data_IF_813665994596
#
_entry.id   IF_813665994596
#
_cell.length_a   1.000
_cell.length_b   1.000
_cell.length_c   1.000
_cell.angle_alpha   90.00
_cell.angle_beta   90.00
_cell.angle_gamma   90.00
#
_symmetry.space_group_name_H-M   'P 1'
#
loop_
_entity.id
_entity.type
_entity.pdbx_description
1 polymer ?
#
# COMPACT_ATOMS: atom_id res chain seq x y z
N UNK A 1 -10.26 28.86 -12.70
CA UNK A 1 -9.59 28.35 -14.03
C UNK A 1 -10.41 26.65 -13.68
N UNK A 2 -10.93 26.77 -14.66
CA UNK A 2 -11.61 25.45 -15.41
C UNK A 2 -10.04 24.75 -15.92
N UNK A 3 -10.43 24.12 -14.80
CA UNK A 3 -8.86 22.74 -15.29
C UNK A 3 -9.78 21.76 -16.39
N UNK A 4 -8.67 22.06 -17.60
CA UNK A 4 -9.03 21.39 -18.96
C UNK A 4 -9.18 19.83 -18.62
N UNK A 5 -11.04 19.20 -18.68
CA UNK A 5 -10.94 17.52 -18.64
C UNK A 5 -10.50 17.15 -19.64
N UNK A 6 -9.66 17.33 -20.68
CA UNK A 6 -10.06 17.10 -22.24
C UNK A 6 -8.20 16.49 -22.35
N UNK A 7 -6.88 16.21 -21.39
CA UNK A 7 -5.84 15.72 -22.04
C UNK A 7 -5.86 15.06 -22.06
N UNK A 8 -5.94 13.88 -22.24
CA UNK A 8 -5.75 12.43 -22.43
C UNK A 8 -3.67 12.54 -21.53
N UNK A 9 -3.75 11.65 -20.42
CA UNK A 9 -2.76 11.67 -19.83
C UNK A 9 -1.61 10.37 -20.32
N UNK A 10 -0.78 10.35 -20.02
CA UNK A 10 0.34 9.48 -20.07
C UNK A 10 0.95 9.12 -18.48
N UNK A 11 0.69 7.63 -18.16
CA UNK A 11 0.94 7.37 -16.72
C UNK A 11 1.84 6.14 -16.51
N UNK A 12 2.92 5.87 -16.17
CA UNK A 12 3.35 4.54 -15.80
C UNK A 12 3.22 4.04 -14.46
N UNK A 13 2.86 3.37 -14.17
CA UNK A 13 2.38 2.48 -12.83
C UNK A 13 3.16 1.12 -12.60
N UNK A 14 3.88 0.89 -11.80
CA UNK A 14 4.82 -0.33 -10.80
C UNK A 14 4.35 -0.88 -10.07
N UNK A 15 4.30 -2.09 -10.15
CA UNK A 15 3.70 -3.06 -9.32
C UNK A 15 2.05 -3.36 -9.61
N UNK A 16 1.92 -2.72 -10.59
CA UNK A 16 0.49 -2.70 -11.15
C UNK A 16 -0.50 -3.84 -10.91
N UNK A 17 0.24 -5.20 -11.14
CA UNK A 17 0.15 -6.68 -10.69
C UNK A 17 0.01 -6.96 -9.37
N UNK A 18 0.27 -6.20 -8.13
CA UNK A 18 -0.11 -6.21 -7.04
C UNK A 18 -1.53 -6.20 -6.55
N UNK A 19 -1.97 -6.19 -5.36
CA UNK A 19 -3.60 -5.62 -4.52
C UNK A 19 -3.58 -4.09 -4.92
N UNK A 20 -2.64 -3.38 -4.62
CA UNK A 20 -3.11 -2.10 -4.68
C UNK A 20 -3.20 -1.32 -6.60
N UNK A 21 -2.12 -1.74 -7.12
CA UNK A 21 -1.66 -1.66 -8.07
C UNK A 21 -2.94 -1.98 -9.48
N UNK A 22 -3.44 -3.11 -8.93
CA UNK A 22 -4.52 -3.23 -10.05
C UNK A 22 -5.55 -2.25 -9.96
N UNK A 23 -6.08 -1.91 -8.93
CA UNK A 23 -7.28 -0.78 -8.72
C UNK A 23 -6.62 0.45 -9.21
N UNK A 24 -5.42 0.85 -9.03
CA UNK A 24 -4.77 2.26 -9.27
C UNK A 24 -4.41 2.32 -11.26
N UNK A 25 -4.59 0.99 -11.28
CA UNK A 25 -4.90 0.50 -13.46
C UNK A 25 -5.67 0.90 -13.64
N UNK A 26 -7.23 0.47 -12.80
CA UNK A 26 -7.99 0.35 -13.49
C UNK A 26 -8.74 1.89 -12.95
N UNK A 27 -8.37 2.79 -12.25
CA UNK A 27 -8.96 4.15 -12.09
C UNK A 27 -8.22 5.25 -13.27
N UNK A 28 -6.60 4.37 -13.72
CA UNK A 28 -6.14 5.02 -15.14
C UNK A 28 -7.04 4.98 -16.49
N UNK A 29 -7.70 3.77 -16.60
CA UNK A 29 -8.33 3.37 -17.56
C UNK A 29 -9.57 3.75 -17.69
N UNK A 30 -10.51 3.82 -16.51
CA UNK A 30 -11.10 4.31 -16.09
C UNK A 30 -11.28 6.24 -16.73
N UNK A 31 -10.36 6.52 -16.11
CA UNK A 31 -10.01 8.14 -16.37
C UNK A 31 -9.91 8.54 -18.22
N UNK A 32 -9.82 7.26 -18.80
CA UNK A 32 -9.41 7.48 -20.27
C UNK A 32 -8.24 8.06 -19.78
N UNK A 33 -7.05 7.47 -19.46
CA UNK A 33 -5.55 7.57 -19.35
C UNK A 33 -4.72 6.91 -20.29
N UNK A 34 -3.62 7.30 -20.91
CA UNK A 34 -2.42 5.91 -21.55
C UNK A 34 -1.76 5.15 -20.37
N UNK A 35 -2.03 4.26 -19.78
CA UNK A 35 -1.65 3.42 -19.09
C UNK A 35 -0.55 2.47 -19.45
N UNK A 36 0.49 2.67 -18.55
CA UNK A 36 1.59 1.50 -18.63
C UNK A 36 2.17 0.58 -17.93
N UNK A 37 1.45 -0.62 -17.87
CA UNK A 37 2.11 -1.09 -16.16
C UNK A 37 3.34 -1.32 -16.76
N UNK A 38 4.30 -1.28 -15.95
CA UNK A 38 5.62 -1.68 -15.63
C UNK A 38 6.05 -2.69 -14.50
N UNK A 39 6.13 -4.16 -15.21
CA UNK A 39 6.24 -5.25 -14.15
C UNK A 39 7.51 -6.36 -14.71
N UNK A 40 8.13 -6.88 -14.37
CA UNK A 40 8.94 -7.73 -14.20
C UNK A 40 8.53 -8.77 -15.24
N UNK A 41 9.63 -9.09 -15.34
CA UNK A 41 9.65 -10.56 -16.66
C UNK A 41 8.60 -11.61 -16.26
N UNK A 42 8.57 -12.34 -14.72
CA UNK A 42 7.85 -13.31 -14.08
C UNK A 42 6.93 -12.59 -13.47
N UNK A 43 6.22 -11.64 -13.97
CA UNK A 43 4.80 -11.23 -13.20
C UNK A 43 3.91 -11.40 -14.43
N UNK A 44 2.59 -12.26 -13.22
CA UNK A 44 1.58 -12.93 -14.11
C UNK A 44 0.41 -11.41 -14.59
N UNK A 45 -0.18 -11.10 -15.44
CA UNK A 45 -0.46 -10.10 -15.96
C UNK A 45 -2.23 -10.24 -16.59
N UNK A 46 -2.46 -11.46 -16.40
CA UNK A 46 -3.68 -11.75 -17.09
C UNK A 46 -4.86 -11.02 -16.36
N UNK A 47 -4.70 -10.69 -15.07
CA UNK A 47 -5.55 -9.89 -14.72
C UNK A 47 -5.55 -8.28 -15.03
N UNK A 48 -5.08 -7.62 -15.61
CA UNK A 48 -4.67 -6.43 -15.86
C UNK A 48 -5.61 -6.19 -17.34
N UNK A 49 -6.41 -5.30 -17.51
CA UNK A 49 -7.17 -4.44 -18.40
C UNK A 49 -6.32 -4.23 -19.52
N UNK A 50 -6.98 -5.08 -21.07
CA UNK A 50 -6.57 -5.34 -22.15
C UNK A 50 -5.75 -3.79 -22.67
N UNK A 51 -6.50 -2.87 -22.12
CA UNK A 51 -6.56 -1.46 -22.76
C UNK A 51 -4.76 -1.34 -22.15
N UNK A 52 -4.40 -1.71 -20.99
CA UNK A 52 -2.94 -1.38 -20.31
C UNK A 52 -1.96 -1.66 -20.97
N UNK A 53 -1.13 -0.98 -21.14
CA UNK A 53 0.48 -1.40 -22.24
C UNK A 53 1.57 -1.94 -21.52
N UNK A 54 1.68 -3.13 -21.79
CA UNK A 54 2.84 -3.92 -20.84
C UNK A 54 4.30 -3.54 -21.23
N UNK A 55 5.42 -3.00 -20.19
CA UNK A 55 6.48 -3.00 -20.69
C UNK A 55 7.30 -4.17 -19.38
N UNK A 56 7.94 -4.89 -19.94
CA UNK A 56 8.57 -6.03 -19.22
C UNK A 56 9.83 -5.39 -18.64
N UNK A 57 10.18 -4.55 -17.70
CA UNK A 57 11.45 -4.03 -17.29
C UNK A 57 11.68 -4.42 -15.75
N UNK A 58 12.54 -5.17 -15.38
CA UNK A 58 13.39 -5.49 -13.59
C UNK A 58 13.83 -4.35 -13.40
N UNK A 59 13.54 -3.96 -12.20
CA UNK A 59 14.58 -2.65 -11.30
C UNK A 59 16.55 -3.05 -11.24
N UNK A 60 16.46 -4.28 -11.97
CA UNK A 60 18.48 -4.56 -11.90
C UNK A 60 18.76 -4.12 -12.38
N UNK A 61 18.74 -3.63 -14.16
CA UNK A 61 19.08 -3.62 -15.33
C UNK A 61 19.00 -2.18 -15.53
N UNK A 62 19.65 -1.30 -15.16
CA UNK A 62 19.87 0.10 -15.15
C UNK A 62 19.05 0.62 -16.96
N UNK A 63 20.18 0.36 -17.91
CA UNK A 63 20.06 0.59 -19.21
C UNK A 63 18.71 0.42 -19.60
N UNK A 64 18.02 -0.81 -19.41
CA UNK A 64 17.00 -1.59 -20.06
C UNK A 64 15.95 -0.87 -19.21
N UNK A 65 15.77 0.28 -18.01
CA UNK A 65 14.98 0.76 -17.78
C UNK A 65 15.04 2.21 -18.46
N UNK A 66 16.09 2.94 -18.72
CA UNK A 66 16.12 3.96 -19.66
C UNK A 66 15.70 3.73 -21.04
N UNK A 67 16.24 2.67 -21.64
CA UNK A 67 15.64 2.03 -23.11
C UNK A 67 14.14 2.20 -23.20
N UNK A 68 13.77 1.52 -22.21
CA UNK A 68 12.14 1.26 -22.18
C UNK A 68 11.42 2.42 -21.57
N UNK A 69 11.70 3.58 -20.60
CA UNK A 69 11.56 4.51 -20.50
C UNK A 69 11.41 6.06 -21.80
N UNK A 70 12.49 5.80 -22.71
CA UNK A 70 12.58 6.46 -24.01
C UNK A 70 11.63 6.09 -24.74
N UNK A 71 11.50 4.86 -24.96
CA UNK A 71 10.69 3.93 -26.22
C UNK A 71 9.08 4.01 -25.77
N UNK A 72 8.58 4.26 -24.11
CA UNK A 72 7.90 4.44 -23.61
C UNK A 72 7.17 6.21 -24.22
N UNK A 73 8.12 7.13 -24.21
CA UNK A 73 8.24 8.58 -24.14
C UNK A 73 7.91 8.66 -26.21
N UNK A 74 8.69 7.95 -26.99
CA UNK A 74 8.19 8.06 -28.14
C UNK A 74 7.36 7.16 -28.64
N UNK A 75 6.45 6.29 -28.07
CA UNK A 75 5.37 5.65 -28.52
C UNK A 75 4.10 6.25 -28.15
N UNK A 76 4.12 6.57 -27.03
CA UNK A 76 2.91 7.19 -26.30
C UNK A 76 2.94 8.82 -25.71
N UNK A 77 4.06 9.35 -26.34
CA UNK A 77 4.41 10.84 -25.81
C UNK A 77 4.79 11.21 -24.80
N UNK A 78 5.03 12.44 -24.39
CA UNK A 78 5.23 12.62 -22.88
C UNK A 78 4.90 11.83 -21.59
N UNK A 79 5.35 11.56 -20.69
CA UNK A 79 5.13 10.81 -19.84
C UNK A 79 4.53 11.75 -18.45
N UNK A 80 3.60 11.83 -18.52
CA UNK A 80 3.01 13.03 -17.29
C UNK A 80 3.19 12.51 -15.57
N UNK A 81 3.00 11.04 -15.53
CA UNK A 81 2.73 10.52 -13.92
C UNK A 81 3.39 9.12 -13.92
N UNK A 82 4.20 9.12 -13.10
CA UNK A 82 5.27 8.42 -12.55
C UNK A 82 3.94 7.24 -11.27
N UNK A 83 3.48 6.50 -10.54
CA UNK A 83 3.01 5.78 -9.75
C UNK A 83 3.97 4.54 -9.57
N UNK A 84 5.11 4.89 -8.13
CA UNK A 84 5.96 3.48 -8.10
C UNK A 84 4.84 2.99 -6.69
N UNK A 85 4.05 1.90 -7.02
CA UNK A 85 3.71 1.47 -6.30
C UNK A 85 4.73 -0.41 -6.05
N UNK A 86 5.45 -0.79 -6.91
CA UNK A 86 6.03 -1.84 -6.72
C UNK A 86 6.74 -1.51 -5.45
N UNK A 87 6.71 -2.80 -5.11
CA UNK A 87 7.47 -2.89 -3.36
C UNK A 87 7.24 -4.45 -2.99
N UNK A 88 7.99 -4.68 -1.68
CA UNK A 88 7.33 -5.88 -0.68
C UNK A 88 6.81 -5.91 0.30
N UNK A 89 5.72 -6.09 1.01
CA UNK A 89 5.29 -6.46 2.02
C UNK A 89 5.69 -7.24 3.11
N UNK A 90 6.19 -8.44 2.50
CA UNK A 90 6.90 -9.53 3.09
C UNK A 90 7.74 -10.55 2.06
N UNK A 91 8.80 -10.79 2.93
CA UNK A 91 9.73 -11.51 2.28
C UNK A 91 10.38 -12.79 2.92
N UNK A 92 10.97 -13.52 2.42
CA UNK A 92 11.20 -14.83 3.25
C UNK A 92 13.03 -14.19 3.65
N UNK A 93 13.74 -13.46 2.80
CA UNK A 93 14.80 -12.88 2.78
C UNK A 93 14.84 -11.34 3.52
N UNK A 94 15.02 -10.90 4.53
CA UNK A 94 15.08 -9.47 5.12
C UNK A 94 15.40 -8.79 4.33
N UNK A 95 17.11 -9.12 3.47
CA UNK A 95 17.61 -8.56 2.87
C UNK A 95 16.60 -7.66 1.55
N UNK A 96 15.67 -8.51 1.59
CA UNK A 96 14.91 -8.03 0.05
C UNK A 96 13.99 -6.62 0.58
N UNK A 97 13.79 -6.25 1.84
CA UNK A 97 13.11 -5.48 2.12
C UNK A 97 14.05 -3.92 1.68
N UNK A 98 15.24 -3.63 1.94
CA UNK A 98 15.71 -2.83 1.57
C UNK A 98 16.07 -2.97 0.47
N UNK A 99 16.85 -4.65 -0.63
CA UNK A 99 16.76 -4.25 -2.21
C UNK A 99 15.93 -3.54 -2.98
N UNK A 100 14.60 -4.30 -2.02
CA UNK A 100 13.39 -4.02 -3.37
C UNK A 100 12.64 -2.78 -2.79
N UNK A 101 12.29 -2.37 -1.48
CA UNK A 101 11.57 -0.82 -1.64
C UNK A 101 12.79 0.15 -1.52
N UNK A 102 13.50 0.08 -1.63
CA UNK A 102 14.48 1.04 -1.23
C UNK A 102 16.01 1.08 -2.45
N UNK A 103 16.46 0.04 -2.38
CA UNK A 103 17.99 0.06 -3.47
C UNK A 103 17.44 0.37 -5.62
N UNK A 104 15.87 -0.38 -5.53
CA UNK A 104 15.14 -0.80 -6.83
C UNK A 104 14.42 0.89 -6.74
N UNK A 105 14.54 1.61 -5.80
CA UNK A 105 13.43 2.96 -5.72
C UNK A 105 14.39 3.59 -6.74
N UNK A 106 15.88 4.03 -5.92
CA UNK A 106 16.91 4.96 -6.42
C UNK A 106 17.31 4.59 -8.05
N UNK A 107 17.42 3.41 -8.06
CA UNK A 107 18.06 2.77 -9.64
C UNK A 107 16.92 3.24 -10.80
N UNK A 108 15.25 3.04 -10.01
CA UNK A 108 14.29 3.52 -10.96
C UNK A 108 14.48 5.53 -10.85
N UNK A 109 14.54 5.78 -9.71
CA UNK A 109 14.57 7.37 -9.92
C UNK A 109 15.80 7.99 -10.85
N UNK A 110 17.61 7.02 -10.64
CA UNK A 110 18.15 7.34 -11.45
C UNK A 110 17.94 7.29 -12.86
N UNK A 111 17.59 6.40 -13.53
CA UNK A 111 17.22 5.81 -14.57
C UNK A 111 16.02 6.69 -15.43
N UNK A 112 15.40 7.15 -14.41
CA UNK A 112 14.40 8.16 -15.10
C UNK A 112 15.08 9.69 -15.04
N UNK A 113 16.09 10.23 -14.53
CA UNK A 113 17.21 10.72 -14.50
C UNK A 113 17.75 11.04 -15.84
N UNK A 114 18.69 9.52 -16.01
CA UNK A 114 19.50 9.31 -16.81
C UNK A 114 18.64 9.12 -18.06
N UNK A 115 17.51 8.84 -18.07
CA UNK A 115 16.72 9.09 -19.50
C UNK A 115 16.03 10.18 -19.84
N UNK A 116 16.54 11.17 -19.60
CA UNK A 116 16.09 12.39 -19.99
C UNK A 116 14.74 12.93 -20.10
N UNK A 117 13.62 12.17 -19.80
CA UNK A 117 12.74 12.13 -19.42
C UNK A 117 11.87 13.28 -18.50
N UNK A 118 11.09 13.71 -18.81
CA UNK A 118 10.76 14.92 -17.67
C UNK A 118 9.20 14.49 -17.22
N UNK A 119 8.55 14.79 -16.14
CA UNK A 119 7.67 14.34 -15.73
C UNK A 119 6.84 15.15 -14.90
N UNK A 120 5.46 15.31 -14.93
CA UNK A 120 4.73 16.53 -13.88
C UNK A 120 4.60 15.82 -12.30
N UNK A 121 4.36 14.79 -12.46
CA UNK A 121 4.36 13.90 -10.74
C UNK A 121 4.99 12.68 -10.65
N UNK A 122 5.44 12.32 -9.70
CA UNK A 122 6.12 11.11 -9.13
C UNK A 122 5.35 10.76 -7.87
N UNK A 123 4.79 9.52 -7.55
CA UNK A 123 3.79 9.47 -6.54
C UNK A 123 5.07 8.63 -5.85
N UNK A 124 5.13 8.42 -4.88
CA UNK A 124 5.92 7.02 -4.20
C UNK A 124 4.52 6.71 -3.27
N UNK A 125 4.65 5.17 -3.29
CA UNK A 125 3.41 4.57 -2.49
C UNK A 125 4.49 3.63 -1.60
N UNK A 126 4.15 4.64 -0.30
CA UNK A 126 4.82 4.63 0.87
C UNK A 126 3.96 3.56 2.08
N UNK A 127 3.92 3.75 2.95
CA UNK A 127 3.21 3.10 4.16
C UNK A 127 3.46 4.05 5.53
N UNK A 128 2.34 3.93 6.54
CA UNK A 128 2.53 4.56 7.72
C UNK A 128 3.23 4.01 8.46
N UNK A 129 3.35 2.60 8.14
CA UNK A 129 4.90 1.94 8.89
C UNK A 129 6.28 2.72 8.49
N UNK A 130 6.30 3.50 7.79
CA UNK A 130 7.98 4.09 7.37
C UNK A 130 7.71 5.40 9.22
N UNK A 131 7.42 5.79 9.09
CA UNK A 131 6.78 6.78 10.33
C UNK A 131 6.92 5.72 11.79
N UNK A 132 6.49 4.86 11.46
CA UNK A 132 6.71 3.48 12.99
C UNK A 132 5.43 4.12 13.76
N UNK A 133 5.13 3.19 15.20
CA UNK A 133 4.32 3.53 15.47
C UNK A 133 4.30 4.85 16.56
N UNK A 134 2.91 5.19 17.38
CA UNK A 134 2.57 6.71 18.24
C UNK A 134 2.66 5.83 19.11
N UNK A 135 2.82 7.25 20.10
CA UNK A 135 3.04 6.68 21.40
C UNK A 135 1.91 6.18 22.29
N UNK A 136 2.12 5.30 23.02
CA UNK A 136 0.88 4.25 23.31
C UNK A 136 0.70 5.11 25.08
N UNK A 137 1.09 5.85 25.82
CA UNK A 137 0.89 6.40 26.56
C UNK A 137 -0.08 7.78 26.13
N UNK A 138 0.38 8.56 25.21
CA UNK A 138 -0.54 9.62 24.79
C UNK A 138 -1.89 9.31 24.05
N UNK A 139 -1.43 8.21 23.22
CA UNK A 139 -2.19 8.10 22.12
C UNK A 139 -3.02 9.24 21.46
N UNK A 140 -2.13 9.89 21.06
CA UNK A 140 -2.15 10.94 20.29
C UNK A 140 -2.03 10.26 18.65
N UNK A 141 -3.02 11.06 17.60
CA UNK A 141 -2.57 10.58 16.27
C UNK A 141 -1.34 10.61 15.58
N UNK A 142 -0.48 10.38 14.67
CA UNK A 142 0.37 10.51 13.62
C UNK A 142 0.48 11.27 12.79
N UNK A 143 1.17 12.68 12.73
CA UNK A 143 1.23 13.83 12.36
C UNK A 143 1.89 13.05 10.57
N UNK A 144 1.78 13.45 9.53
CA UNK A 144 2.41 13.38 8.77
C UNK A 144 4.01 14.03 8.52
N UNK A 145 3.91 14.82 9.24
CA UNK A 145 5.52 15.99 9.63
C UNK A 145 6.10 14.74 10.96
N UNK A 146 5.95 13.94 11.74
CA UNK A 146 6.29 13.92 12.94
C UNK A 146 7.92 12.78 12.48
N UNK A 147 8.81 13.18 13.12
CA UNK A 147 9.72 12.67 13.26
C UNK A 147 9.83 10.64 13.03
N UNK A 148 10.01 9.91 11.96
CA UNK A 148 9.89 9.19 11.63
C UNK A 148 10.55 7.95 12.65
N UNK A 149 10.30 6.75 13.49
CA UNK A 149 11.17 5.83 14.13
C UNK A 149 10.94 4.54 13.76
N UNK A 150 10.70 4.43 12.58
CA UNK A 150 10.23 2.60 12.00
C UNK A 150 10.77 1.40 12.86
N UNK A 151 10.42 0.65 13.88
CA UNK A 151 10.20 -0.57 14.31
C UNK A 151 10.49 -1.72 13.52
N UNK A 152 9.92 -1.87 12.31
CA UNK A 152 10.20 -2.74 11.48
C UNK A 152 11.08 -2.57 10.41
N UNK A 153 11.43 -3.94 10.05
CA UNK A 153 12.91 -3.71 8.38
C UNK A 153 11.36 -3.46 7.29
N UNK A 154 10.29 -3.72 7.46
CA UNK A 154 9.59 -2.86 6.17
C UNK A 154 9.41 -1.76 6.20
N UNK A 155 9.28 -1.29 7.67
CA UNK A 155 8.85 0.64 8.08
C UNK A 155 10.61 0.73 7.56
N UNK A 156 11.34 0.64 8.32
CA UNK A 156 12.71 0.81 7.63
C UNK A 156 13.05 1.27 6.20
N UNK A 157 12.72 0.27 5.43
CA UNK A 157 13.00 0.06 3.97
C UNK A 157 12.12 0.99 3.27
N UNK A 158 10.76 1.21 3.37
CA UNK A 158 10.04 2.29 2.99
C UNK A 158 10.51 3.79 3.44
N UNK A 159 10.63 3.96 4.62
CA UNK A 159 11.79 5.22 5.05
C UNK A 159 12.83 5.60 4.39
N UNK A 160 13.61 4.77 4.02
CA UNK A 160 15.35 4.74 2.91
C UNK A 160 14.17 5.36 1.57
N UNK A 161 13.38 5.16 1.32
CA UNK A 161 12.92 4.90 0.04
C UNK A 161 11.90 6.40 -0.13
N UNK A 162 11.70 6.63 0.80
CA UNK A 162 11.07 8.29 1.02
C UNK A 162 12.38 9.02 0.64
N UNK A 163 13.65 8.53 2.08
CA UNK A 163 15.02 9.63 1.69
C UNK A 163 15.44 9.66 0.66
N UNK A 164 15.14 8.98 -0.33
CA UNK A 164 16.06 8.78 -1.43
C UNK A 164 14.83 9.70 -2.33
N UNK A 165 13.60 9.59 -2.53
CA UNK A 165 12.72 10.46 -3.42
C UNK A 165 12.74 11.82 -3.08
N UNK A 166 12.83 12.03 -2.00
CA UNK A 166 13.31 13.43 -1.20
C UNK A 166 14.49 14.48 -1.82
N UNK A 167 15.24 13.37 -1.58
CA UNK A 167 16.85 14.11 -2.17
C UNK A 167 16.88 14.68 -3.95
N UNK A 168 16.09 13.64 -4.83
CA UNK A 168 15.64 13.87 -6.43
C UNK A 168 15.01 14.72 -6.31
N UNK A 169 15.55 15.41 -7.91
CA UNK A 169 14.95 16.92 -8.47
C UNK A 169 13.15 16.44 -9.06
N UNK A 170 12.69 15.14 -9.06
CA UNK A 170 11.55 14.74 -9.67
C UNK A 170 10.61 15.75 -8.55
N UNK A 171 9.54 16.48 -8.96
CA UNK A 171 8.42 16.70 -8.18
C UNK A 171 7.85 15.50 -7.91
N UNK A 172 7.72 15.16 -6.81
CA UNK A 172 7.41 13.99 -6.05
C UNK A 172 6.15 14.51 -4.82
N UNK A 173 5.02 13.20 -4.52
CA UNK A 173 4.28 13.23 -3.51
C UNK A 173 4.62 11.53 -2.70
N UNK A 174 4.34 11.65 -1.73
CA UNK A 174 4.87 10.84 -1.21
C UNK A 174 2.87 10.11 -0.21
N UNK A 175 2.87 8.59 -0.53
CA UNK A 175 1.45 8.31 0.05
C UNK A 175 2.04 7.60 1.06
N UNK A 176 1.40 7.39 2.26
CA UNK A 176 1.58 6.94 3.73
C UNK A 176 0.30 6.61 3.76
N UNK A 177 -0.34 5.36 3.15
CA UNK A 177 -1.36 4.90 3.39
C UNK A 177 -0.93 3.63 5.22
N UNK A 178 -2.62 3.53 5.72
CA UNK A 178 -2.61 2.91 6.64
C UNK A 178 -2.87 1.23 6.11
N UNK A 179 -3.66 0.73 7.11
CA UNK A 179 -4.48 -0.77 6.69
C UNK A 179 -4.97 -0.84 5.71
N UNK A 180 -4.65 -0.93 4.69
CA UNK A 180 -5.47 -0.87 2.66
C UNK A 180 -6.35 -2.48 3.22
N UNK A 181 -7.46 -1.84 3.06
CA UNK A 181 -7.83 -3.36 2.69
C UNK A 181 -9.21 -3.16 1.52
N UNK A 182 -9.36 -4.43 0.91
CA UNK A 182 -10.52 -4.56 0.02
C UNK A 182 -10.66 -5.81 -0.56
N UNK A 183 -11.53 -5.61 -2.33
CA UNK A 183 -11.09 -7.22 -2.67
C UNK A 183 -9.88 -7.47 -3.41
N UNK A 184 -9.65 -8.52 -3.65
CA UNK A 184 -8.51 -9.50 -3.75
C UNK A 184 -6.97 -9.28 -2.72
N UNK A 185 -7.91 -8.50 -1.14
CA UNK A 185 -6.64 -8.60 -0.37
C UNK A 185 -6.82 -9.64 0.38
N UNK A 186 -5.21 -10.47 0.64
CA UNK A 186 -5.47 -11.31 1.82
C UNK A 186 -5.31 -11.51 2.85
N UNK A 187 -4.31 -10.29 3.60
CA UNK A 187 -4.46 -10.24 4.98
C UNK A 187 -5.38 -10.07 5.90
N UNK A 188 -6.48 -8.81 5.73
CA UNK A 188 -7.58 -8.86 6.19
C UNK A 188 -8.52 -10.17 5.53
N UNK A 189 -8.52 -10.40 4.63
CA UNK A 189 -9.19 -11.97 4.45
C UNK A 189 -9.16 -12.88 4.97
N UNK A 190 -7.42 -12.94 5.77
CA UNK A 190 -7.41 -13.87 6.57
C UNK A 190 -8.37 -13.80 7.88
N UNK A 191 -8.35 -12.85 8.48
CA UNK A 191 -9.20 -12.59 9.96
C UNK A 191 -10.64 -13.39 9.54
N UNK A 192 -11.38 -12.85 8.45
CA UNK A 192 -12.95 -13.11 7.69
C UNK A 192 -12.63 -14.98 7.48
N UNK A 193 -11.50 -15.36 7.05
CA UNK A 193 -11.36 -16.93 7.06
C UNK A 193 -11.22 -17.62 8.60
N UNK A 194 -10.82 -16.72 9.29
CA UNK A 194 -10.48 -17.53 10.68
C UNK A 194 -11.53 -17.39 11.46
N UNK A 195 -12.48 -15.93 11.73
CA UNK A 195 -13.90 -16.03 12.22
C UNK A 195 -14.70 -16.94 11.42
N UNK A 196 -14.53 -16.91 10.50
CA UNK A 196 -15.61 -18.81 9.39
C UNK A 196 -15.29 -19.69 10.06
N UNK A 197 -14.20 -19.67 10.50
CA UNK A 197 -13.96 -21.05 11.01
C UNK A 197 -13.88 -21.14 12.39
N UNK A 198 -14.51 -20.26 13.09
CA UNK A 198 -14.80 -20.36 14.16
C UNK A 198 -14.10 -19.48 15.46
N UNK A 199 -12.87 -19.04 15.20
CA UNK A 199 -12.03 -18.12 15.86
C UNK A 199 -12.28 -17.04 15.49
N UNK A 200 -11.53 -15.81 16.70
CA UNK A 200 -11.57 -14.34 16.48
C UNK A 200 -10.68 -13.84 17.10
N UNK A 201 -9.61 -14.06 17.08
CA UNK A 201 -8.18 -13.44 17.61
C UNK A 201 -8.08 -12.37 17.90
N UNK A 202 -7.62 -11.78 18.75
CA UNK A 202 -7.03 -10.63 19.61
C UNK A 202 -5.82 -10.47 20.24
N UNK A 203 -4.99 -9.29 19.86
CA UNK A 203 -3.22 -9.40 20.97
C UNK A 203 -3.63 -9.00 21.80
N UNK A 204 -3.10 -9.36 22.89
CA UNK A 204 -2.62 -8.41 24.29
C UNK A 204 -4.26 -8.07 24.84
N UNK A 205 -4.32 -7.50 25.98
CA UNK A 205 -5.46 -7.22 26.70
C UNK A 205 -5.72 -6.27 26.81
N UNK A 206 -4.86 -4.84 26.15
CA UNK A 206 -4.88 -3.65 25.90
C UNK A 206 -5.90 -3.54 24.72
N UNK A 207 -6.57 -2.75 24.32
CA UNK A 207 -7.12 -2.12 22.96
C UNK A 207 -5.93 -2.12 22.18
N UNK A 208 -5.96 -2.06 20.82
CA UNK A 208 -5.10 -1.76 20.10
C UNK A 208 -5.86 -0.65 19.20
N UNK A 209 -4.83 0.83 18.91
CA UNK A 209 -5.62 1.49 18.03
C UNK A 209 -5.37 1.74 16.63
N UNK A 210 -6.31 1.74 15.55
CA UNK A 210 -6.03 1.54 14.05
C UNK A 210 -6.64 2.30 13.67
N UNK A 211 -6.35 3.02 12.26
CA UNK A 211 -6.56 3.23 10.99
C UNK A 211 -6.80 2.33 9.89
N UNK A 212 -7.80 2.72 9.23
CA UNK A 212 -8.06 1.71 7.83
C UNK A 212 -8.25 2.51 7.16
N UNK A 213 -7.74 2.19 5.64
CA UNK A 213 -8.67 2.59 4.01
C UNK A 213 -8.73 1.69 3.50
N UNK A 214 -10.18 2.06 2.58
CA UNK A 214 -10.51 1.07 1.96
C UNK A 214 -10.20 1.90 0.09
N UNK A 215 -9.39 0.03 -0.50
CA UNK A 215 -8.49 0.51 -1.81
C UNK A 215 -8.87 1.70 -2.30
N UNK A 216 -10.56 1.39 -2.89
CA UNK A 216 -10.87 2.94 -3.70
C UNK A 216 -10.54 4.22 -3.26
N UNK A 217 -10.56 4.13 -2.11
CA UNK A 217 -10.46 5.75 -1.13
C UNK A 217 -8.86 5.99 -1.69
N UNK A 218 -7.80 5.19 -1.32
CA UNK A 218 -6.56 5.10 -1.12
C UNK A 218 -6.24 5.34 -2.98
N UNK A 219 -6.95 4.87 -3.91
CA UNK A 219 -6.83 5.47 -5.53
C UNK A 219 -7.08 6.09 -5.47
N UNK A 220 -8.15 6.81 -5.02
CA UNK A 220 -8.74 8.65 -5.10
C UNK A 220 -7.95 9.34 -4.82
N UNK A 221 -7.35 9.44 -3.43
CA UNK A 221 -6.21 10.16 -2.92
C UNK A 221 -5.11 10.13 -3.53
N UNK A 222 -4.11 9.23 -4.38
CA UNK A 222 -3.36 8.71 -4.89
C UNK A 222 -3.78 9.34 -6.68
N UNK A 223 -4.87 9.36 -6.94
CA UNK A 223 -4.99 10.50 -8.36
C UNK A 223 -4.85 11.82 -8.47
N UNK A 224 -6.00 12.60 -7.06
CA UNK A 224 -5.45 13.63 -6.35
C UNK A 224 -4.42 14.14 -6.41
N UNK A 225 -3.84 13.13 -5.70
CA UNK A 225 -2.04 13.65 -5.23
C UNK A 225 -1.10 13.76 -6.64
N UNK A 226 -1.84 13.40 -7.89
CA UNK A 226 -0.87 13.31 -8.82
C UNK A 226 -1.60 14.85 -9.60
N UNK A 227 -2.50 15.11 -9.68
CA UNK A 227 -3.75 15.88 -10.55
C UNK A 227 -3.34 17.66 -10.02
N UNK A 228 -3.13 17.51 -8.47
CA UNK A 228 -2.70 18.73 -8.33
C UNK A 228 -1.83 19.45 -8.58
N UNK A 229 -1.44 20.60 -8.17
CA UNK A 229 0.05 20.86 -8.47
C UNK A 229 0.80 20.68 -7.11
N UNK A 230 0.51 20.49 -6.20
CA UNK A 230 0.90 20.51 -5.18
C UNK A 230 2.12 18.80 -5.29
N UNK A 231 3.73 19.49 -4.99
CA UNK A 231 4.28 18.60 -4.85
C UNK A 231 5.58 18.40 -3.31
N UNK A 232 6.40 18.13 -3.21
CA UNK A 232 6.97 17.59 -1.92
C UNK A 232 6.32 17.31 -0.86
N UNK A 233 5.36 16.63 -0.77
CA UNK A 233 4.14 16.57 0.50
C UNK A 233 4.52 14.77 0.52
N UNK A 234 3.99 14.80 1.68
CA UNK A 234 3.76 13.39 2.52
C UNK A 234 2.79 13.37 3.00
N UNK A 235 2.10 12.53 2.33
CA UNK A 235 0.18 12.68 3.13
C UNK A 235 -0.30 10.94 3.64
N UNK A 236 -0.66 10.99 5.07
CA UNK A 236 -1.44 10.40 5.74
C UNK A 236 -2.63 9.88 4.83
N UNK A 237 -2.95 8.59 4.09
CA UNK A 237 -4.13 8.16 3.66
C UNK A 237 -5.09 7.04 4.70
N UNK A 238 -6.50 7.38 4.94
CA UNK A 238 -6.81 6.32 6.01
C UNK A 238 -8.69 6.85 5.54
N UNK A 239 -9.70 6.81 6.25
CA UNK A 239 -10.89 6.87 6.57
C UNK A 239 -11.42 7.90 7.05
N UNK A 240 -10.52 8.09 8.04
CA UNK A 240 -10.45 9.52 8.67
C UNK A 240 -10.99 8.90 10.24
N UNK A 241 -11.45 8.07 10.54
CA UNK A 241 -11.59 7.04 11.81
C UNK A 241 -10.65 6.13 12.56
N UNK A 242 -10.94 6.01 13.89
CA UNK A 242 -10.23 5.19 14.49
C UNK A 242 -10.43 4.06 15.04
N UNK A 243 -10.04 2.99 15.20
CA UNK A 243 -11.10 1.47 15.41
C UNK A 243 -9.70 0.95 16.08
N UNK A 244 -10.33 0.08 17.15
CA UNK A 244 -9.65 -0.90 17.89
C UNK A 244 -9.77 -1.83 17.25
N UNK A 245 -8.46 -3.15 16.98
CA UNK A 245 -8.70 -4.34 17.08
C UNK A 245 -9.56 -5.42 17.56
N UNK A 246 -10.34 -4.99 18.54
CA UNK A 246 -11.60 -5.21 19.16
C UNK A 246 -13.17 -5.50 18.13
N UNK A 247 -13.15 -3.73 17.93
CA UNK A 247 -13.86 -3.47 17.19
C UNK A 247 -14.32 -4.02 15.49
N UNK A 248 -12.97 -3.99 15.17
CA UNK A 248 -12.58 -4.70 13.80
C UNK A 248 -12.91 -6.19 13.99
N UNK A 249 -12.64 -6.63 15.21
CA UNK A 249 -12.68 -8.49 15.19
C UNK A 249 -14.35 -8.61 15.18
N UNK A 250 -14.93 -7.49 16.32
CA UNK A 250 -16.35 -7.58 16.57
C UNK A 250 -17.53 -7.69 14.93
N UNK A 251 -16.84 -6.43 14.12
CA UNK A 251 -17.45 -6.30 13.28
C UNK A 251 -17.21 -7.46 11.97
N UNK A 252 -16.15 -8.17 11.86
CA UNK A 252 -15.75 -9.41 11.53
C UNK A 252 -16.96 -10.57 11.55
N UNK A 253 -16.99 -10.76 13.27
CA UNK A 253 -17.95 -11.58 13.43
C UNK A 253 -19.42 -11.32 13.16
N UNK A 254 -19.93 -10.08 13.05
CA UNK A 254 -21.22 -9.34 12.86
C UNK A 254 -21.47 -10.18 11.38
N UNK A 255 -20.81 -9.32 10.39
CA UNK A 255 -20.79 -9.66 9.35
C UNK A 255 -20.50 -11.14 8.30
N UNK A 256 -19.82 -11.75 9.43
CA UNK A 256 -19.48 -13.06 8.65
C UNK A 256 -21.06 -13.78 9.76
N UNK A 257 -21.65 -13.38 10.24
CA UNK A 257 -23.04 -14.19 10.76
C UNK A 257 -22.61 -15.46 11.77
N UNK A 258 -21.27 -15.24 12.40
CA UNK A 258 -20.40 -16.36 12.90
C UNK A 258 -20.08 -16.20 14.42
N UNK A 259 -20.95 -17.28 15.30
CA UNK A 259 -20.73 -17.57 16.56
C UNK A 259 -19.43 -17.85 17.30
N UNK A 260 -17.94 -17.34 16.49
CA UNK A 260 -16.70 -17.04 16.21
C UNK A 260 -16.43 -17.36 18.44
N UNK A 261 -15.44 -18.23 18.52
CA UNK A 261 -14.50 -17.91 20.10
C UNK A 261 -13.76 -16.97 20.06
N UNK A 262 -14.00 -15.79 20.93
CA UNK A 262 -13.04 -14.90 20.89
C UNK A 262 -11.94 -15.10 22.02
N UNK A 263 -10.75 -15.04 21.21
CA UNK A 263 -9.11 -15.39 22.10
C UNK A 263 -9.04 -14.00 21.84
N UNK A 264 -8.17 -14.15 23.24
CA UNK A 264 -7.42 -12.81 23.77
C UNK A 264 -5.75 -13.74 23.67
N UNK A 265 -4.90 -13.38 22.55
CA UNK A 265 -3.14 -14.01 22.29
C UNK A 265 -2.88 -13.29 23.33
N UNK A 266 -1.77 -13.97 24.30
CA UNK A 266 -0.58 -12.84 25.18
C UNK A 266 0.27 -12.74 23.46
N UNK A 267 1.05 -11.39 23.70
CA UNK A 267 2.12 -11.04 23.29
C UNK A 267 3.38 -12.06 22.95
N UNK A 268 3.46 -12.74 23.98
CA UNK A 268 4.37 -14.26 23.96
C UNK A 268 3.88 -15.57 23.00
N UNK A 269 2.86 -15.34 23.22
CA UNK A 269 1.78 -16.73 22.24
C UNK A 269 1.65 -16.02 20.46
N UNK A 270 1.72 -15.08 20.18
CA UNK A 270 1.53 -14.09 19.10
C UNK A 270 3.09 -14.28 18.51
N UNK A 271 4.25 -13.90 19.44
CA UNK A 271 5.15 -14.34 19.25
C UNK A 271 5.85 -15.76 18.43
N UNK A 272 5.45 -16.30 19.43
CA UNK A 272 5.46 -18.35 19.09
C UNK A 272 4.97 -18.24 17.84
N UNK A 273 3.90 -17.72 17.97
CA UNK A 273 3.05 -18.35 16.41
C UNK A 273 3.59 -18.00 15.40
N UNK A 274 3.77 -16.47 14.96
CA UNK A 274 4.53 -15.88 13.87
C UNK A 274 6.21 -16.45 13.63
N UNK A 275 7.06 -17.32 14.56
CA UNK A 275 8.01 -17.60 14.59
C UNK A 275 7.41 -19.35 13.90
N UNK A 276 6.52 -20.01 14.29
CA UNK A 276 6.15 -21.37 13.72
C UNK A 276 5.74 -20.86 12.91
N UNK A 277 4.57 -19.88 12.21
CA UNK A 277 5.02 -20.07 10.74
C UNK A 277 5.76 -19.64 9.71
N UNK A 278 6.72 -18.81 10.61
CA UNK A 278 7.97 -18.36 9.62
C UNK A 278 8.33 -19.95 9.23
N UNK A 279 9.08 -20.76 10.38
CA UNK A 279 9.87 -21.67 10.32
C UNK A 279 8.83 -22.83 9.89
N UNK A 280 7.46 -23.12 9.38
CA UNK A 280 6.68 -24.22 8.97
C UNK A 280 7.02 -23.60 7.07
N UNK A 281 6.74 -22.06 7.01
CA UNK A 281 6.45 -22.05 5.49
C UNK A 281 7.99 -21.82 4.78
N UNK A 282 9.06 -22.22 5.55
CA UNK A 282 10.67 -21.76 4.90
C UNK A 282 10.49 -23.16 3.76
N UNK A 283 10.44 -24.07 3.76
CA UNK A 283 10.17 -25.44 3.46
C UNK A 283 9.54 -25.16 1.88
N UNK A 284 8.57 -24.07 1.89
CA UNK A 284 7.31 -23.95 0.76
C UNK A 284 7.78 -22.52 0.17
N UNK A 285 9.05 -22.02 0.54
CA UNK A 285 9.57 -20.16 0.07
C UNK A 285 8.27 -19.74 -0.26
N UNK A 286 7.65 -19.87 0.77
CA UNK A 286 6.41 -18.46 1.52
C UNK A 286 7.02 -17.58 2.00
N UNK A 287 6.46 -16.55 2.36
CA UNK A 287 6.40 -15.11 3.71
C UNK A 287 4.71 -15.29 4.12
N UNK A 288 4.92 -15.88 5.25
CA UNK A 288 3.01 -16.17 6.08
C UNK A 288 3.00 -14.45 6.21
N UNK A 289 1.55 -14.36 6.84
CA UNK A 289 0.93 -13.15 6.51
C UNK A 289 1.47 -13.11 8.19
N UNK A 290 1.29 -13.79 9.49
CA UNK A 290 2.14 -13.52 10.30
C UNK A 290 3.45 -14.39 10.27
N UNK A 291 4.19 -12.77 10.69
CA UNK A 291 5.56 -12.98 10.28
C UNK A 291 6.17 -12.10 11.50
N UNK A 292 7.71 -12.49 11.79
CA UNK A 292 8.36 -11.32 12.50
C UNK A 292 8.10 -9.81 13.07
N UNK A 293 8.46 -8.89 11.48
CA UNK A 293 7.97 -7.57 11.55
C UNK A 293 6.20 -7.14 11.70
N UNK A 294 5.49 -8.36 11.17
CA UNK A 294 4.05 -8.34 11.65
C UNK A 294 3.34 -8.07 12.56
N UNK A 295 4.46 -8.88 13.98
CA UNK A 295 4.49 -9.35 15.37
C UNK A 295 4.66 -7.77 15.65
N UNK A 296 5.80 -7.21 15.45
CA UNK A 296 5.68 -5.67 15.86
C UNK A 296 4.77 -4.77 15.74
N UNK A 297 4.31 -4.78 14.22
CA UNK A 297 3.53 -3.63 14.37
C UNK A 297 2.13 -4.49 14.83
N UNK A 298 1.69 -5.61 14.73
CA UNK A 298 0.28 -6.59 16.17
C UNK A 298 0.75 -6.16 17.13
N UNK A 299 1.60 -5.99 17.92
CA UNK A 299 2.20 -5.67 19.21
C UNK A 299 1.65 -3.88 19.78
N UNK A 300 1.92 -3.18 18.80
CA UNK A 300 1.97 -1.37 18.68
C UNK A 300 0.42 -1.27 18.61
N UNK A 301 0.06 -0.37 19.73
CA UNK A 301 -1.12 0.38 20.80
C UNK A 301 -1.63 1.07 19.61
N UNK A 302 -0.12 2.29 19.46
CA UNK A 302 -1.07 3.64 18.51
C UNK A 302 -0.85 3.43 17.30
N UNK A 303 -1.46 3.21 16.38
CA UNK A 303 -2.01 3.56 14.79
C UNK A 303 -2.44 4.50 14.37
N UNK A 304 -3.36 5.27 15.32
CA UNK A 304 -4.35 6.39 14.97
C UNK A 304 -3.03 7.64 13.93
N UNK A 305 -3.73 7.65 12.78
CA UNK A 305 -2.91 8.72 11.67
C UNK A 305 -4.46 10.08 11.42
N UNK A 306 -3.11 11.31 11.63
CA UNK A 306 -4.19 12.26 11.21
C UNK A 306 -4.42 12.76 9.65
N UNK A 307 -5.41 12.88 8.98
CA UNK A 307 -5.46 12.96 7.70
C UNK A 307 -5.80 14.65 7.56
N UNK A 308 -5.74 15.79 8.35
CA UNK A 308 -6.38 17.01 7.93
C UNK A 308 -5.27 17.29 6.82
N UNK A 309 -3.91 17.53 6.68
CA UNK A 309 -2.98 18.02 5.61
C UNK A 309 -3.81 17.31 4.74
N UNK A 310 -3.98 15.26 4.16
CA UNK A 310 -4.55 15.06 2.96
C UNK A 310 -5.62 15.51 2.66
N UNK A 311 -6.85 15.53 3.75
CA UNK A 311 -7.93 16.88 3.46
C UNK A 311 -8.11 18.00 2.79
N UNK A 312 -7.53 18.65 3.49
CA UNK A 312 -7.02 20.33 3.17
C UNK A 312 -6.27 20.61 2.18
N UNK A 313 -4.82 19.92 1.37
CA UNK A 313 -4.27 19.78 0.50
C UNK A 313 -4.65 19.33 -0.91
N UNK A 314 -5.64 18.25 -0.78
CA UNK A 314 -5.54 17.52 -1.88
C UNK A 314 -7.14 17.31 -2.08
N UNK A 315 -7.90 17.53 -1.04
CA UNK A 315 -9.38 18.09 -1.05
C UNK A 315 -10.34 16.53 -0.80
N UNK A 316 -9.35 15.30 -0.53
CA UNK A 316 -9.58 14.12 -0.36
C UNK A 316 -10.94 14.19 0.98
N UNK A 317 -11.92 13.18 0.73
CA UNK A 317 -12.62 12.77 1.57
C UNK A 317 -12.96 11.80 0.98
N UNK A 318 -12.75 10.93 2.12
CA UNK A 318 -13.02 9.09 2.04
C UNK A 318 -14.53 8.60 1.95
N UNK A 319 -14.59 7.96 1.11
CA UNK A 319 -16.45 7.31 0.90
C UNK A 319 -16.68 6.19 1.71
N UNK A 320 -15.72 5.21 1.98
CA UNK A 320 -15.71 4.79 2.69
C UNK A 320 -15.15 4.23 4.26
N UNK A 321 -16.20 4.01 4.73
CA UNK A 321 -15.76 3.78 6.54
C UNK A 321 -15.41 2.07 6.05
N UNK A 322 -14.94 1.95 7.85
CA UNK A 322 -14.42 0.38 7.57
C UNK A 322 -15.65 -0.60 7.89
N UNK A 323 -17.05 -0.14 8.07
CA UNK A 323 -18.17 -0.99 7.86
C UNK A 323 -18.25 -1.09 6.34
N UNK A 324 -18.37 -0.30 5.77
CA UNK A 324 -19.03 -0.18 4.29
C UNK A 324 -17.74 -1.08 3.61
N UNK A 325 -16.91 -0.76 3.53
CA UNK A 325 -15.62 -1.32 2.97
C UNK A 325 -15.80 -2.90 3.20
N UNK A 326 -15.98 -3.28 4.25
CA UNK A 326 -15.89 -4.54 4.58
C UNK A 326 -17.15 -5.31 4.16
N UNK A 327 -18.16 -4.77 4.11
CA UNK A 327 -19.12 -5.07 2.94
C UNK A 327 -19.53 -5.56 1.78
N UNK A 328 -18.73 -4.36 0.65
CA UNK A 328 -18.25 -4.63 -0.27
C UNK A 328 -17.07 -5.96 -0.14
N UNK A 329 -15.98 -5.59 0.35
CA UNK A 329 -14.99 -6.79 0.65
C UNK A 329 -15.48 -8.31 0.16
N UNK A 330 -16.56 -8.25 1.57
CA UNK A 330 -16.58 -9.64 1.79
C UNK A 330 -17.84 -10.16 0.98
N UNK A 331 -18.89 -9.36 0.02
CA UNK A 331 -19.00 -9.84 -1.04
C UNK A 331 -18.63 -10.29 -2.06
N UNK A 332 -17.57 -9.08 -2.65
CA UNK A 332 -16.68 -9.75 -3.83
C UNK A 332 -15.77 -11.73 -3.19
N UNK A 333 -15.52 -11.35 -1.80
CA UNK A 333 -14.75 -12.51 -1.42
C UNK A 333 -15.94 -14.00 -1.48
N UNK A 334 -17.17 -13.65 -1.30
CA UNK A 334 -18.70 -14.60 -1.64
C UNK A 334 -18.44 -15.08 -3.15
N UNK A 335 -18.39 -14.17 -3.63
CA UNK A 335 -18.82 -13.90 -5.10
C UNK A 335 -17.35 -15.05 -5.83
N UNK A 336 -16.15 -14.65 -5.69
CA UNK A 336 -14.85 -15.16 -6.21
C UNK A 336 -14.38 -16.49 -5.19
N UNK A 337 -15.34 -17.14 -4.74
CA UNK A 337 -15.59 -18.33 -4.29
C UNK A 337 -14.44 -18.74 -2.75
N UNK A 338 -14.05 -17.61 -2.06
CA UNK A 338 -12.95 -17.31 -0.92
C UNK A 338 -13.72 -17.08 0.52
N UNK A 339 -14.98 -17.45 0.43
CA UNK A 339 -15.79 -17.09 1.68
C UNK A 339 -17.24 -17.56 1.52
#
# INVERSE_FOLDING_TARGET
MTWNMNKEKNIIITGATGFIGSFLTEMGVEKGWKVTAWVRETSHTENLPSEVKLVRAGFTDKQKMIEALQSIERQCGPIDYIIHNAGVTKTINHKDFDRVNAENTARFIEAIHESGISILKFVLMSSLAALGPGNPKTLEPLHPDDIPKPDTLYGKSKLKAEKIIRQSSLPWNIMRPTGVYGPRETDYYLMLRTVKKGLAPVTGCKPHFLSFVYVKDLVKAVFLALETPISQQTFHVTDGNTYTDREYRDLCCKMINSKALKVTVPHWGLKAVSLISEISARPFKISPTLNKDKYLTMKAINWKSDISKTINMLHYSPEYNLHRGLEESIQWYKNEGWL
#
